data_IF_670108304959
#
_entry.id   IF_670108304959
#
_cell.length_a   1.000
_cell.length_b   1.000
_cell.length_c   1.000
_cell.angle_alpha   90.00
_cell.angle_beta   90.00
_cell.angle_gamma   90.00
#
_symmetry.space_group_name_H-M   'P 1'
#
loop_
_entity.id
_entity.type
_entity.pdbx_description
1 polymer ?
#
# COMPACT_ATOMS: atom_id res chain seq x y z
N UNK A 1 20.80 15.81 -2.35
CA UNK A 1 19.23 16.11 -2.02
C UNK A 1 18.70 15.45 -3.03
N UNK A 2 18.32 14.62 -2.86
CA UNK A 2 17.29 13.81 -3.93
C UNK A 2 16.15 14.50 -4.15
N UNK A 3 16.01 15.06 -5.62
CA UNK A 3 15.28 15.70 -6.02
C UNK A 3 13.55 15.03 -5.62
N UNK A 4 12.92 15.86 -5.18
CA UNK A 4 11.07 15.32 -4.99
C UNK A 4 10.05 16.12 -4.95
N UNK A 5 9.35 15.64 -5.71
CA UNK A 5 8.38 16.32 -6.24
C UNK A 5 6.99 16.39 -5.04
N UNK A 6 6.23 17.56 -4.63
CA UNK A 6 5.12 17.50 -3.65
C UNK A 6 3.61 16.77 -4.52
N UNK A 7 3.32 16.01 -3.84
CA UNK A 7 1.96 15.47 -4.28
C UNK A 7 0.96 15.86 -3.61
N UNK A 8 -0.68 15.53 -4.25
CA UNK A 8 -1.47 15.25 -3.63
C UNK A 8 -2.42 13.85 -3.80
N UNK A 9 -3.22 13.60 -2.99
CA UNK A 9 -3.68 12.40 -2.83
C UNK A 9 -5.08 12.99 -3.97
N UNK A 10 -5.03 12.47 -5.33
CA UNK A 10 -5.86 13.45 -6.59
C UNK A 10 -7.40 12.08 -6.00
N UNK A 11 -7.40 10.71 -6.03
CA UNK A 11 -8.40 10.27 -5.47
C UNK A 11 -8.12 8.57 -5.35
N UNK A 12 -8.88 7.93 -5.09
CA UNK A 12 -8.72 6.26 -5.29
C UNK A 12 -9.44 6.05 -6.12
N UNK A 13 -8.98 5.09 -7.17
CA UNK A 13 -9.89 4.18 -8.41
C UNK A 13 -10.17 2.42 -7.72
N UNK A 14 -10.80 2.36 -8.87
CA UNK A 14 -10.55 0.62 -9.01
C UNK A 14 -10.16 0.07 -10.35
N UNK A 15 -8.92 -0.77 -10.74
CA UNK A 15 -8.79 -1.11 -12.00
C UNK A 15 -9.74 -2.48 -11.99
N UNK A 16 -10.36 -2.05 -13.32
CA UNK A 16 -11.80 -2.96 -13.73
C UNK A 16 -11.49 -4.41 -13.95
N UNK A 17 -10.19 -4.60 -14.29
CA UNK A 17 -9.49 -5.76 -14.83
C UNK A 17 -8.90 -6.34 -13.88
N UNK A 18 -7.77 -6.14 -13.22
CA UNK A 18 -7.01 -6.25 -11.80
C UNK A 18 -8.15 -6.61 -10.15
N UNK A 19 -9.64 -5.62 -10.71
CA UNK A 19 -10.23 -5.81 -9.88
C UNK A 19 -9.09 -5.50 -8.01
N UNK A 20 -8.32 -4.70 -8.28
CA UNK A 20 -7.24 -4.14 -7.17
C UNK A 20 -7.45 -2.72 -7.26
N UNK A 21 -7.86 -2.01 -5.88
CA UNK A 21 -7.40 -0.57 -6.05
C UNK A 21 -6.37 0.22 -6.02
N UNK A 22 -6.36 1.31 -6.26
CA UNK A 22 -5.65 2.12 -7.07
C UNK A 22 -5.48 3.66 -6.22
N UNK A 23 -4.84 4.13 -5.47
CA UNK A 23 -4.36 5.79 -5.64
C UNK A 23 -3.88 6.34 -6.52
N UNK A 24 -4.42 7.45 -6.78
CA UNK A 24 -3.71 8.38 -8.11
C UNK A 24 -2.93 9.45 -6.64
N UNK A 25 -1.77 9.89 -7.04
CA UNK A 25 -1.32 10.75 -6.97
C UNK A 25 -0.70 12.04 -7.91
N UNK A 26 -1.24 12.84 -7.94
CA UNK A 26 -1.14 14.25 -8.54
C UNK A 26 -0.03 14.80 -8.56
N UNK A 27 1.37 15.27 -9.29
CA UNK A 27 1.84 16.68 -8.69
C UNK A 27 1.30 17.89 -8.22
N UNK A 28 1.63 18.41 -7.30
CA UNK A 28 1.37 19.80 -7.60
C UNK A 28 1.48 20.81 -8.22
N UNK A 29 2.35 21.23 -8.58
CA UNK A 29 2.90 22.04 -9.60
C UNK A 29 3.19 21.29 -11.30
N UNK A 30 1.95 20.53 -11.41
CA UNK A 30 2.00 19.66 -12.88
C UNK A 30 0.65 19.00 -12.75
N UNK A 31 1.18 18.25 -13.94
CA UNK A 31 -0.36 17.37 -14.72
C UNK A 31 0.46 16.28 -14.84
N UNK A 32 1.43 15.60 -14.06
CA UNK A 32 1.94 14.32 -13.78
C UNK A 32 0.81 13.52 -12.66
N UNK A 33 0.22 12.39 -13.18
CA UNK A 33 -0.46 11.76 -12.15
C UNK A 33 0.74 9.96 -12.21
N UNK A 34 1.00 9.58 -10.82
CA UNK A 34 1.35 8.17 -10.37
C UNK A 34 0.22 7.48 -10.14
N UNK A 35 0.35 6.06 -10.35
CA UNK A 35 -0.48 5.28 -9.73
C UNK A 35 -0.21 4.30 -8.90
N UNK A 36 -0.18 4.37 -7.81
CA UNK A 36 0.08 2.94 -6.76
C UNK A 36 -0.78 1.82 -6.65
N UNK A 37 -0.84 1.00 -7.28
CA UNK A 37 -1.42 -0.33 -6.52
C UNK A 37 -1.71 -0.75 -5.10
N UNK A 38 -2.66 -0.89 -4.47
CA UNK A 38 -3.00 -1.15 -2.80
C UNK A 38 -3.82 -1.99 -2.58
N UNK A 39 -3.72 -2.67 -1.32
CA UNK A 39 -4.81 -3.29 -1.03
C UNK A 39 -6.07 -2.77 -0.38
N UNK A 40 -7.07 -3.72 -0.54
CA UNK A 40 -8.45 -3.18 -0.01
C UNK A 40 -8.79 -2.56 0.81
N UNK A 41 -8.15 -3.28 2.37
CA UNK A 41 -8.03 -2.87 3.72
C UNK A 41 -7.40 -1.42 3.94
N UNK A 42 -6.21 -1.07 2.85
CA UNK A 42 -5.01 0.28 2.56
C UNK A 42 -6.45 1.24 2.13
N UNK A 43 -6.84 1.12 0.56
CA UNK A 43 -7.76 1.99 0.36
C UNK A 43 -9.32 2.26 1.20
N UNK A 44 -9.25 1.20 1.59
CA UNK A 44 -10.95 1.61 2.70
C UNK A 44 -10.19 2.56 3.91
N UNK A 45 -9.13 1.97 4.48
CA UNK A 45 -8.85 3.21 5.62
C UNK A 45 -8.41 4.42 4.96
N UNK A 46 -8.07 4.88 3.34
CA UNK A 46 -7.68 6.35 2.89
C UNK A 46 -9.01 6.82 2.99
N UNK A 47 -9.97 6.50 2.23
CA UNK A 47 -11.45 6.53 1.73
C UNK A 47 -12.22 6.96 2.84
N UNK A 48 -12.42 6.52 3.95
CA UNK A 48 -12.77 6.71 5.18
C UNK A 48 -12.13 8.44 5.74
N UNK A 49 -11.22 8.06 5.57
CA UNK A 49 -10.66 9.48 5.65
C UNK A 49 -11.03 10.99 5.06
N UNK A 50 -10.90 10.69 3.81
CA UNK A 50 -11.06 11.58 2.56
C UNK A 50 -12.56 11.59 3.12
N UNK A 51 -13.49 10.87 3.21
CA UNK A 51 -14.60 11.34 3.23
C UNK A 51 -15.12 12.17 4.35
N UNK A 52 -14.63 11.90 5.31
CA UNK A 52 -14.42 12.87 6.83
C UNK A 52 -15.80 11.35 8.04
N UNK A 53 -15.43 10.39 7.21
CA UNK A 53 -16.50 9.42 8.21
C UNK A 53 -15.81 9.29 9.21
N UNK A 54 -16.64 9.36 10.40
CA UNK A 54 -16.10 9.12 11.48
C UNK A 54 -16.46 7.69 11.96
N UNK A 55 -15.90 6.58 12.44
CA UNK A 55 -16.03 5.56 12.75
C UNK A 55 -16.26 5.51 14.72
N UNK A 56 -17.03 4.67 15.29
CA UNK A 56 -17.37 4.30 16.73
C UNK A 56 -15.92 4.22 17.54
N UNK A 57 -15.33 3.51 16.68
CA UNK A 57 -13.82 2.67 17.00
C UNK A 57 -12.54 3.52 16.02
N UNK A 58 -11.49 3.80 16.78
CA UNK A 58 -10.01 3.83 15.64
C UNK A 58 -10.02 2.76 15.25
N UNK A 59 -9.69 2.98 13.73
CA UNK A 59 -9.32 1.74 12.77
C UNK A 59 -7.29 1.48 13.07
N UNK A 60 -6.58 0.56 12.57
CA UNK A 60 -5.55 0.48 12.77
C UNK A 60 -4.74 1.58 12.37
N UNK A 61 -4.96 2.46 11.35
CA UNK A 61 -4.97 3.65 10.70
C UNK A 61 -4.52 4.92 11.70
N UNK A 62 -5.98 4.43 12.19
CA UNK A 62 -5.76 5.92 13.41
C UNK A 62 -5.57 5.39 14.65
N UNK A 63 -4.57 4.61 14.85
CA UNK A 63 -3.83 3.79 16.30
C UNK A 63 -2.44 4.46 15.73
N UNK A 64 -2.11 4.88 14.64
CA UNK A 64 -1.12 4.45 14.49
C UNK A 64 -0.30 5.88 15.09
N UNK A 65 -1.20 7.57 13.85
CA UNK A 65 -0.73 8.77 14.43
C UNK A 65 -1.22 8.79 16.07
N UNK A 66 -1.69 7.93 16.50
CA UNK A 66 -1.78 8.45 18.20
C UNK A 66 -1.08 7.71 19.06
N UNK A 67 -0.42 7.09 18.43
CA UNK A 67 0.67 6.15 19.04
C UNK A 67 2.18 6.79 18.62
N UNK A 68 2.04 7.29 17.56
CA UNK A 68 3.63 8.49 17.11
C UNK A 68 2.94 9.94 18.61
N UNK A 69 2.34 10.14 18.07
CA UNK A 69 2.27 11.62 19.36
C UNK A 69 2.04 11.34 20.88
N UNK A 70 2.07 9.99 21.10
CA UNK A 70 2.22 9.45 22.51
C UNK A 70 3.49 9.52 23.13
N UNK A 71 4.09 9.44 21.58
CA UNK A 71 6.29 8.82 21.88
C UNK A 71 6.63 10.70 21.94
N UNK A 72 5.64 11.46 21.78
CA UNK A 72 6.53 12.77 21.08
C UNK A 72 7.43 12.89 20.13
N UNK A 73 6.47 12.45 19.02
CA UNK A 73 6.82 12.23 17.77
C UNK A 73 5.64 13.19 16.80
N UNK A 74 6.55 13.37 15.83
CA UNK A 74 5.21 13.82 14.74
C UNK A 74 5.48 13.33 13.55
N UNK A 75 4.58 13.43 12.49
CA UNK A 75 5.00 13.11 11.34
C UNK A 75 5.61 14.37 10.17
N UNK A 76 6.10 14.60 9.73
CA UNK A 76 6.78 15.33 9.05
C UNK A 76 6.48 15.42 7.48
N UNK A 77 7.17 14.43 7.03
CA UNK A 77 6.38 14.26 5.65
C UNK A 77 6.44 12.77 4.99
N UNK A 78 5.66 12.27 3.88
CA UNK A 78 6.00 10.77 3.42
C UNK A 78 6.63 11.25 2.27
N UNK A 79 7.17 10.16 1.87
CA UNK A 79 8.22 10.77 0.68
C UNK A 79 7.82 8.87 0.05
N UNK A 80 6.91 8.82 -1.52
CA UNK A 80 7.38 7.84 -2.18
C UNK A 80 9.09 7.72 -3.26
N UNK A 81 9.92 6.24 -2.29
CA UNK A 81 11.20 6.93 -3.33
C UNK A 81 11.10 5.85 -4.34
N UNK A 82 11.22 4.77 -4.45
CA UNK A 82 11.56 4.08 -5.64
C UNK A 82 10.46 2.74 -6.47
N UNK A 83 10.49 2.54 -6.93
CA UNK A 83 9.43 0.93 -7.56
C UNK A 83 11.15 0.32 -8.20
N UNK A 84 11.04 -0.91 -7.43
CA UNK A 84 11.70 -2.17 -7.77
C UNK A 84 11.11 -3.41 -7.71
N UNK A 85 11.21 -4.26 -8.30
CA UNK A 85 10.75 -5.78 -8.71
C UNK A 85 8.86 -5.10 -8.41
N UNK A 86 8.76 -4.13 -9.10
CA UNK A 86 6.87 -4.25 -9.36
C UNK A 86 6.37 -3.85 -7.72
N UNK A 87 7.23 -3.15 -6.76
CA UNK A 87 7.22 -2.70 -5.32
C UNK A 87 7.81 -1.49 -5.41
N UNK A 88 6.59 -0.83 -4.79
CA UNK A 88 6.98 0.78 -4.54
C UNK A 88 7.13 0.54 -3.02
N UNK A 89 8.19 1.76 -3.03
CA UNK A 89 8.65 1.80 -1.56
C UNK A 89 8.11 3.14 -0.65
N UNK A 90 8.12 3.78 0.41
CA UNK A 90 8.20 4.93 0.43
C UNK A 90 9.12 4.60 2.30
N UNK A 91 9.13 5.93 2.28
CA UNK A 91 9.97 6.49 4.21
C UNK A 91 9.11 7.20 4.45
N UNK A 92 8.82 7.56 5.74
CA UNK A 92 7.83 8.04 6.86
C UNK A 92 8.40 9.00 7.49
N UNK A 93 8.88 10.30 7.21
CA UNK A 93 9.96 11.19 8.13
C UNK A 93 9.17 11.46 8.95
N UNK A 94 9.62 11.08 10.37
CA UNK A 94 8.65 11.66 11.88
C UNK A 94 9.90 12.42 12.36
N UNK A 95 9.38 13.52 13.21
CA UNK A 95 10.13 14.27 13.87
C UNK A 95 9.94 14.22 15.49
N UNK A 96 11.59 13.94 15.99
CA UNK A 96 11.21 14.37 17.66
C UNK A 96 12.18 14.65 18.19
N UNK A 97 12.37 15.47 19.08
CA UNK A 97 13.46 16.36 19.97
C UNK A 97 14.07 17.12 19.17
N UNK A 98 13.60 17.53 17.26
CA UNK A 98 14.29 18.14 16.55
C UNK A 98 15.30 17.14 15.94
N UNK A 99 15.37 15.93 16.05
CA UNK A 99 15.44 14.73 15.05
C UNK A 99 14.51 14.48 14.00
N UNK A 100 15.25 14.05 12.67
CA UNK A 100 14.45 13.29 12.18
C UNK A 100 14.58 12.08 11.96
N UNK A 101 13.99 11.25 11.97
CA UNK A 101 13.72 9.74 12.01
C UNK A 101 12.86 9.05 10.50
N UNK A 102 13.81 8.67 9.80
CA UNK A 102 12.76 8.14 9.06
C UNK A 102 12.87 6.61 8.80
N UNK A 103 11.65 5.50 8.60
CA UNK A 103 11.11 4.84 9.12
C UNK A 103 10.86 3.99 7.39
N UNK A 104 11.24 3.18 7.13
CA UNK A 104 10.52 2.79 6.04
C UNK A 104 9.01 2.05 5.71
N UNK A 105 8.30 1.85 5.09
CA UNK A 105 6.76 1.82 4.86
C UNK A 105 6.55 1.47 3.65
N UNK A 106 5.28 0.89 3.49
CA UNK A 106 4.68 0.85 2.38
C UNK A 106 3.74 1.97 2.20
N UNK A 107 3.81 2.48 1.09
CA UNK A 107 3.06 3.56 0.32
C UNK A 107 1.39 3.64 0.74
N UNK A 108 1.12 2.70 0.64
CA UNK A 108 -0.46 2.50 1.16
C UNK A 108 -0.49 2.94 2.63
N UNK A 109 0.53 2.32 3.14
CA UNK A 109 0.18 2.79 4.96
C UNK A 109 0.49 4.25 5.57
N UNK A 110 1.64 4.67 4.45
CA UNK A 110 2.33 6.15 4.82
C UNK A 110 1.26 6.90 4.34
N UNK A 111 0.35 7.03 2.96
CA UNK A 111 -0.56 7.84 2.55
C UNK A 111 -1.73 7.71 3.57
N UNK A 112 -1.98 6.07 3.54
CA UNK A 112 -3.30 6.33 5.19
C UNK A 112 -3.10 7.05 6.63
N UNK A 113 -1.84 7.31 6.85
CA UNK A 113 -1.05 8.12 7.62
C UNK A 113 -0.76 9.80 7.42
N UNK A 114 -0.68 10.00 6.32
CA UNK A 114 -0.46 11.42 5.84
C UNK A 114 -1.88 12.02 6.07
N UNK A 115 -3.27 11.22 5.41
CA UNK A 115 -4.10 11.89 5.21
C UNK A 115 -5.19 12.17 6.52
N UNK A 116 -4.19 11.42 7.75
CA UNK A 116 -4.76 11.86 9.26
C UNK A 116 -3.85 12.38 9.94
N UNK A 117 -2.85 12.89 9.41
CA UNK A 117 -2.07 13.69 10.22
C UNK A 117 -1.45 14.95 9.50
N UNK A 118 -2.36 15.29 7.89
CA UNK A 118 -2.37 16.45 7.42
C UNK A 118 -0.36 16.49 6.35
N UNK A 119 0.14 15.59 7.16
CA UNK A 119 1.79 15.26 6.98
C UNK A 119 1.14 15.54 4.66
N UNK A 120 2.67 16.59 4.39
CA UNK A 120 2.94 16.65 2.84
C UNK A 120 3.62 15.12 2.77
N UNK A 121 2.99 15.05 1.18
CA UNK A 121 3.08 13.57 0.18
C UNK A 121 4.39 14.29 -0.78
N UNK A 122 5.42 13.65 -0.75
CA UNK A 122 6.22 14.19 -2.05
C UNK A 122 6.63 12.24 -2.45
N UNK A 123 7.08 12.85 -4.21
CA UNK A 123 7.61 11.29 -4.75
C UNK A 123 9.31 11.65 -5.48
N UNK A 124 9.85 10.89 -5.37
CA UNK A 124 11.33 11.10 -5.97
C UNK A 124 10.84 11.12 -7.18
N UNK A 125 12.20 12.51 -8.00
CA UNK A 125 11.70 12.65 -9.49
C UNK A 125 12.06 11.48 -10.43
N UNK A 126 12.91 10.87 -10.48
CA UNK A 126 13.57 9.74 -11.35
C UNK A 126 12.41 8.55 -11.16
N UNK A 127 11.23 8.44 -9.75
CA UNK A 127 10.05 7.56 -10.01
C UNK A 127 9.09 7.70 -10.96
N UNK A 128 8.89 9.53 -11.07
CA UNK A 128 7.92 10.19 -11.54
C UNK A 128 8.29 10.37 -12.83
N UNK A 129 9.30 10.21 -13.10
CA UNK A 129 10.17 10.29 -14.65
C UNK A 129 9.60 9.24 -15.41
N UNK A 130 9.67 8.10 -14.91
CA UNK A 130 9.83 6.38 -15.20
C UNK A 130 8.34 5.85 -15.08
N UNK A 131 7.29 6.54 -14.10
CA UNK A 131 6.09 5.86 -13.84
C UNK A 131 5.42 6.86 -13.99
N UNK A 132 5.15 8.10 -13.94
CA UNK A 132 4.14 8.67 -14.17
C UNK A 132 3.42 8.95 -15.29
N UNK A 133 2.34 8.81 -15.77
CA UNK A 133 1.32 9.42 -16.60
C UNK A 133 1.22 11.10 -16.87
N UNK A 134 1.47 11.40 -17.99
CA UNK A 134 1.19 13.03 -18.29
C UNK A 134 0.06 13.25 -18.91
N UNK A 135 -1.12 13.82 -18.58
CA UNK A 135 -2.03 14.17 -19.46
C UNK A 135 -1.55 15.73 -20.23
N UNK A 136 -1.59 15.57 -21.43
CA UNK A 136 -1.26 17.16 -22.24
C UNK A 136 -2.21 17.98 -22.25
N UNK A 137 -3.31 18.23 -21.23
CA UNK A 137 -4.29 19.71 -21.40
C UNK A 137 -4.21 19.52 -19.52
N UNK A 138 -4.24 20.90 -18.95
CA UNK A 138 -4.51 21.00 -17.49
C UNK A 138 -5.92 20.71 -17.56
N UNK A 139 -6.50 19.36 -17.63
CA UNK A 139 -7.96 19.20 -16.90
C UNK A 139 -8.53 19.30 -16.10
N UNK A 140 -9.52 20.85 -16.18
CA UNK A 140 -9.72 21.17 -14.84
C UNK A 140 -11.31 20.29 -14.65
N UNK A 141 -11.74 19.69 -15.39
CA UNK A 141 -13.01 18.41 -15.42
C UNK A 141 -12.52 16.87 -14.92
N UNK A 142 -12.93 16.91 -13.51
CA UNK A 142 -12.42 15.42 -12.79
C UNK A 142 -13.60 14.58 -13.58
N UNK A 143 -14.41 14.74 -14.10
CA UNK A 143 -14.98 13.41 -14.64
C UNK A 143 -14.09 13.07 -16.36
N UNK A 144 -13.83 13.87 -16.99
CA UNK A 144 -12.39 13.98 -18.27
C UNK A 144 -11.06 12.89 -18.05
N UNK A 145 -10.65 13.66 -16.39
CA UNK A 145 -9.26 12.61 -15.87
C UNK A 145 -9.90 11.44 -15.56
N UNK A 146 -11.18 10.96 -15.07
CA UNK A 146 -11.63 9.88 -14.22
C UNK A 146 -11.96 8.82 -15.74
N UNK A 147 -12.03 9.47 -16.71
CA UNK A 147 -12.18 8.58 -17.90
C UNK A 147 -11.72 8.17 -18.78
N UNK A 148 -10.17 9.45 -18.76
CA UNK A 148 -8.79 8.86 -19.65
C UNK A 148 -7.70 8.31 -18.50
N UNK A 149 -8.42 8.05 -17.39
CA UNK A 149 -7.49 7.15 -16.61
C UNK A 149 -8.48 5.97 -16.58
N UNK A 150 -9.59 5.87 -16.77
CA UNK A 150 -10.41 4.33 -17.09
C UNK A 150 -9.89 4.01 -18.34
N UNK A 151 -9.81 4.91 -19.23
CA UNK A 151 -9.18 4.15 -20.85
C UNK A 151 -7.11 3.63 -20.47
N UNK A 152 -6.73 4.39 -19.90
CA UNK A 152 -5.94 4.07 -19.41
C UNK A 152 -5.47 2.81 -18.82
N UNK A 153 -6.29 2.43 -17.57
CA UNK A 153 -5.86 1.16 -16.74
C UNK A 153 -7.21 -0.03 -18.18
N UNK A 154 -7.69 0.35 -18.94
CA UNK A 154 -8.16 -0.36 -19.73
C UNK A 154 -6.77 -1.21 -20.60
N UNK A 155 -5.98 -0.49 -21.14
CA UNK A 155 -4.28 -0.80 -21.64
C UNK A 155 -3.16 -0.75 -20.76
N UNK A 156 -3.32 -0.83 -19.52
CA UNK A 156 -2.14 -1.15 -18.48
C UNK A 156 -2.31 -2.14 -17.48
N UNK A 157 -2.01 -3.18 -17.96
CA UNK A 157 -2.62 -4.30 -16.27
C UNK A 157 -0.60 -3.84 -15.32
N UNK A 158 -0.86 -4.36 -14.27
CA UNK A 158 0.21 -4.14 -13.30
C UNK A 158 1.30 -5.03 -13.67
N UNK A 159 1.40 -6.33 -14.71
CA UNK A 159 2.33 -6.82 -15.16
C UNK A 159 3.29 -6.18 -16.70
N UNK A 160 2.51 -4.48 -16.71
CA UNK A 160 3.02 -3.71 -17.88
C UNK A 160 4.22 -3.20 -16.51
N UNK A 161 3.80 -2.72 -15.61
CA UNK A 161 4.99 -2.29 -14.75
C UNK A 161 6.13 -3.38 -14.17
N UNK A 162 6.54 -4.27 -14.50
CA UNK A 162 7.12 -5.53 -14.50
C UNK A 162 8.11 -5.15 -15.42
N UNK A 163 9.60 -4.93 -14.61
CA UNK A 163 10.74 -4.85 -15.07
C UNK A 163 10.73 -6.56 -15.86
N UNK A 164 11.70 -6.23 -17.11
CA UNK A 164 11.52 -7.94 -18.08
C UNK A 164 11.80 -9.25 -17.06
N UNK A 165 11.21 -10.32 -17.08
CA UNK A 165 11.36 -11.65 -16.22
C UNK A 165 12.92 -12.06 -16.62
N UNK A 166 13.49 -11.80 -16.04
CA UNK A 166 15.40 -12.46 -15.97
C UNK A 166 15.61 -12.86 -14.90
N UNK A 167 14.64 -14.11 -14.40
CA UNK A 167 15.07 -15.33 -13.93
C UNK A 167 14.19 -16.56 -13.34
N UNK A 168 14.01 -17.31 -14.00
CA UNK A 168 13.24 -18.35 -13.73
C UNK A 168 13.22 -19.00 -12.05
N UNK A 169 12.05 -18.46 -11.71
CA UNK A 169 11.91 -19.13 -10.20
C UNK A 169 11.03 -20.91 -10.56
N UNK A 170 11.98 -21.61 -9.85
CA UNK A 170 11.96 -23.29 -10.44
C UNK A 170 10.76 -23.34 -9.20
N UNK A 171 9.48 -23.43 -10.31
CA UNK A 171 8.54 -24.21 -9.45
C UNK A 171 9.15 -25.20 -8.26
N UNK A 172 8.97 -25.41 -6.71
CA UNK A 172 9.16 -26.29 -6.15
C UNK A 172 7.76 -26.38 -5.46
N UNK A 173 6.66 -27.03 -6.09
CA UNK A 173 5.61 -27.58 -4.77
C UNK A 173 5.10 -28.60 -5.13
N UNK A 174 5.88 -30.09 -5.69
CA UNK A 174 5.53 -31.50 -5.56
C UNK A 174 5.83 -31.78 -4.13
N UNK A 175 4.60 -31.68 -3.34
CA UNK A 175 4.75 -32.26 -1.94
C UNK A 175 3.26 -33.38 -2.39
N UNK A 176 4.14 -34.83 -2.54
CA UNK A 176 3.18 -35.90 -2.47
C UNK A 176 2.32 -36.12 -1.15
N UNK A 177 0.91 -36.26 -1.25
CA UNK A 177 0.49 -36.81 -0.14
C UNK A 177 0.35 -38.51 -0.66
N UNK A 178 0.93 -39.26 -0.09
CA UNK A 178 1.41 -40.57 0.90
C UNK A 178 0.25 -40.42 1.59
N UNK A 179 -1.22 -40.97 1.87
CA UNK A 179 -1.95 -41.78 2.08
C UNK A 179 -1.02 -43.14 2.69
N UNK A 180 -0.84 -42.85 4.21
CA UNK A 180 -0.52 -43.93 4.79
C UNK A 180 -1.58 -44.74 6.03
N UNK A 181 -2.64 -45.21 5.18
CA UNK A 181 -3.43 -46.03 6.69
C UNK A 181 -2.56 -47.64 7.20
N UNK A 182 -2.34 -47.59 8.17
CA UNK A 182 -1.83 -48.80 8.78
C UNK A 182 -3.07 -48.88 9.99
N UNK A 183 -3.90 -49.66 9.92
CA UNK A 183 -4.73 -50.28 11.47
C UNK A 183 -4.19 -50.79 11.88
N UNK A 184 -4.99 -51.30 12.74
CA UNK A 184 -5.05 -52.27 14.48
C UNK A 184 -3.71 -51.94 15.47
N UNK A 185 -3.92 -52.21 16.66
CA UNK A 185 -4.86 -53.19 17.25
C UNK A 185 -5.49 -52.65 18.65
N UNK A 186 -6.39 -53.18 19.38
CA UNK A 186 -6.73 -53.36 20.34
C UNK A 186 -6.23 -53.91 21.40
N UNK A 187 -6.33 -53.79 22.72
CA UNK A 187 -6.34 -54.73 24.09
C UNK A 187 -6.17 -53.74 25.18
N UNK A 188 -7.53 -53.52 25.56
CA UNK A 188 -8.38 -54.55 27.08
C UNK A 188 -7.05 -54.14 28.33
N UNK A 189 -7.75 -53.91 29.03
CA UNK A 189 -7.29 -54.46 30.75
C UNK A 189 -7.14 -53.09 31.69
N UNK A 190 -7.45 -52.81 32.50
CA UNK A 190 -7.28 -52.96 34.04
C UNK A 190 -7.80 -52.06 34.98
N UNK A 191 -8.65 -51.80 35.29
CA UNK A 191 -8.97 -52.03 36.71
C UNK A 191 -8.46 -51.36 37.50
N UNK A 192 -8.45 -50.77 38.42
CA UNK A 192 -8.35 -50.65 39.97
C UNK A 192 -7.89 -49.32 40.98
N UNK A 193 -8.61 -49.07 41.45
CA UNK A 193 -9.23 -48.66 42.60
C UNK A 193 -8.29 -48.62 43.67
N UNK A 194 -8.21 -47.38 44.20
CA UNK A 194 -8.23 -47.28 46.02
C UNK A 194 -7.94 -45.64 46.72
N UNK A 195 -8.85 -45.51 47.15
CA UNK A 195 -8.98 -44.50 48.29
C UNK A 195 -7.41 -43.98 48.77
N UNK A 196 -7.53 -42.48 48.97
CA UNK A 196 -7.25 -41.72 50.80
C UNK A 196 -7.50 -40.43 50.17
#
# INVERSE_FOLDING_TARGET
MDDVHEMVIYGVSFDVIGKQPIVLLKTVDGNKFLPIWIGHPEAAAILIKLQGTELPRPMTHDLMPSLIEHFNAEVKRITVTALHDNTFYALLTLSRDGEDIEVDSRPSDALALAVRTDAPIFAAEDLIEENAIEFEHEVDDTEEIVERFRDFLDQVTPDDFRAEPGAEVADEDELDDEDQDDDADEDELGDELDDD
#
